data_IF_602963210764
#
_entry.id   IF_602963210764
#
_cell.length_a   1.000
_cell.length_b   1.000
_cell.length_c   1.000
_cell.angle_alpha   90.00
_cell.angle_beta   90.00
_cell.angle_gamma   90.00
#
_symmetry.space_group_name_H-M   'P 1'
#
loop_
_entity.id
_entity.type
_entity.pdbx_description
1 polymer ?
#
# COMPACT_ATOMS: atom_id res chain seq x y z
N UNK A 1 13.62 2.91 -16.52
CA UNK A 1 12.69 4.13 -15.49
C UNK A 1 11.53 3.20 -14.53
N UNK A 2 12.02 3.64 -13.08
CA UNK A 2 10.78 3.06 -12.36
C UNK A 2 9.96 3.61 -12.55
N UNK A 3 8.41 3.00 -12.34
CA UNK A 3 7.69 3.63 -11.70
C UNK A 3 7.33 4.40 -10.73
N UNK A 4 8.42 4.24 -9.85
CA UNK A 4 8.61 5.33 -8.51
C UNK A 4 9.90 6.29 -8.86
N UNK A 5 9.94 6.66 -9.54
CA UNK A 5 11.13 8.02 -10.58
C UNK A 5 12.24 7.02 -10.31
N UNK A 6 13.12 7.61 -9.30
CA UNK A 6 14.71 7.50 -8.75
C UNK A 6 14.42 6.23 -7.76
N UNK A 7 13.25 5.98 -7.34
CA UNK A 7 13.44 5.01 -6.04
C UNK A 7 13.22 3.33 -6.71
N UNK A 8 13.72 2.34 -6.54
CA UNK A 8 14.10 1.28 -6.83
C UNK A 8 12.77 0.17 -6.81
N UNK A 9 11.99 -0.08 -7.28
CA UNK A 9 10.88 -0.61 -7.34
C UNK A 9 11.60 -2.74 -6.84
N UNK A 10 10.97 -3.04 -6.05
CA UNK A 10 10.85 -4.40 -5.69
C UNK A 10 10.85 -5.28 -6.88
N UNK A 11 11.96 -6.13 -7.44
CA UNK A 11 12.05 -7.06 -8.44
C UNK A 11 10.84 -7.63 -8.74
N UNK A 12 9.72 -7.74 -8.17
CA UNK A 12 8.67 -9.11 -8.50
C UNK A 12 7.35 -8.47 -7.91
N UNK A 13 7.58 -7.05 -8.07
CA UNK A 13 5.94 -6.18 -7.42
C UNK A 13 5.11 -6.52 -8.61
N UNK A 14 3.66 -7.04 -8.23
CA UNK A 14 2.54 -7.14 -9.20
C UNK A 14 1.41 -6.22 -8.77
N UNK A 15 1.38 -5.20 -9.16
CA UNK A 15 -0.16 -4.30 -9.17
C UNK A 15 -1.58 -5.06 -8.82
N UNK A 16 -2.12 -3.99 -8.33
CA UNK A 16 -4.14 -5.24 -7.86
C UNK A 16 -4.28 -4.05 -8.04
N UNK A 17 -5.00 -3.35 -7.06
CA UNK A 17 -6.39 -1.90 -6.85
C UNK A 17 -5.45 -0.26 -6.82
N UNK A 18 -6.15 -0.07 -7.17
CA UNK A 18 -5.87 1.57 -7.23
C UNK A 18 -7.38 2.16 -6.79
N UNK A 19 -7.03 3.80 -6.04
CA UNK A 19 -7.82 4.09 -5.88
C UNK A 19 -7.30 5.73 -5.42
N UNK A 20 -8.22 6.93 -5.41
CA UNK A 20 -7.89 7.82 -5.52
C UNK A 20 -8.50 8.52 -4.38
N UNK A 21 -7.58 9.13 -3.42
CA UNK A 21 -8.20 9.90 -2.38
C UNK A 21 -9.13 10.83 -2.22
N UNK A 22 -10.23 10.63 -1.16
CA UNK A 22 -11.02 11.48 -0.96
C UNK A 22 -10.94 13.09 -1.60
N UNK A 23 -10.40 13.58 -0.70
CA UNK A 23 -9.94 14.86 -1.35
C UNK A 23 -9.00 15.25 -2.41
N UNK A 24 -9.31 14.10 -3.50
CA UNK A 24 -8.13 14.35 -4.91
C UNK A 24 -7.29 14.75 -5.03
N UNK A 25 -6.34 14.31 -3.56
CA UNK A 25 -4.77 14.69 -4.02
C UNK A 25 -3.90 13.70 -4.17
N UNK A 26 -4.74 12.37 -3.90
CA UNK A 26 -3.64 11.53 -3.49
C UNK A 26 -4.35 10.21 -4.73
N UNK A 27 -3.31 9.51 -5.36
CA UNK A 27 -3.67 8.01 -5.95
C UNK A 27 -2.60 6.52 -5.19
N UNK A 28 -3.39 6.39 -4.80
CA UNK A 28 -3.02 4.90 -4.13
C UNK A 28 -2.88 3.76 -4.83
N UNK A 29 -1.74 2.83 -5.17
CA UNK A 29 -1.93 1.49 -5.68
C UNK A 29 -1.30 0.67 -4.98
N UNK A 30 -2.14 -0.67 -4.75
CA UNK A 30 -1.20 -1.71 -4.13
C UNK A 30 -0.25 -2.79 -4.89
N UNK A 31 0.70 -3.02 -4.55
CA UNK A 31 1.41 -3.78 -4.97
C UNK A 31 1.37 -5.16 -4.31
N UNK A 32 1.95 -6.56 -5.25
CA UNK A 32 1.65 -7.42 -4.43
C UNK A 32 3.09 -7.94 -4.64
N UNK A 33 3.84 -9.40 -3.51
CA UNK A 33 4.52 -9.77 -3.68
C UNK A 33 5.92 -9.11 -4.00
N UNK A 34 5.86 -7.76 -3.32
CA UNK A 34 7.10 -6.79 -3.42
C UNK A 34 8.05 -7.10 -2.28
N UNK A 35 7.21 -7.35 -1.27
CA UNK A 35 8.08 -8.33 0.39
C UNK A 35 9.06 -6.63 0.89
N UNK A 36 8.36 -5.88 0.14
CA UNK A 36 9.26 -4.53 0.34
C UNK A 36 9.24 -4.00 2.26
N UNK A 37 8.58 -4.16 2.88
CA UNK A 37 8.10 -4.64 4.40
C UNK A 37 8.47 -5.58 5.47
N UNK A 38 8.59 -5.19 6.51
CA UNK A 38 8.83 -5.98 7.86
C UNK A 38 7.97 -6.06 9.03
N UNK A 39 6.93 -5.78 9.16
CA UNK A 39 6.11 -5.20 10.16
C UNK A 39 5.91 -5.99 11.36
N UNK A 40 5.65 -6.06 12.68
CA UNK A 40 4.80 -6.87 13.82
C UNK A 40 3.86 -7.89 13.03
N UNK A 41 4.00 -9.09 13.79
CA UNK A 41 2.71 -9.64 13.34
C UNK A 41 1.46 -9.07 13.77
N UNK A 42 0.54 -9.29 12.16
CA UNK A 42 -0.54 -8.71 12.70
C UNK A 42 -1.71 -9.63 13.46
N UNK A 43 -1.26 -11.32 13.71
CA UNK A 43 -1.50 -11.75 14.46
C UNK A 43 -1.00 -12.01 15.83
N UNK A 44 -2.17 -12.33 16.97
CA UNK A 44 -1.53 -12.21 18.34
C UNK A 44 -0.82 -13.50 18.31
N UNK A 45 -0.74 -14.70 17.51
CA UNK A 45 -0.52 -15.75 17.43
C UNK A 45 1.73 -16.26 17.86
N UNK A 46 1.54 -14.81 17.68
CA UNK A 46 3.38 -15.23 17.10
C UNK A 46 3.77 -13.03 17.57
N UNK A 47 4.66 -13.26 18.27
CA UNK A 47 5.51 -11.75 18.71
C UNK A 47 6.68 -11.92 17.79
N UNK A 48 6.25 -12.05 16.37
CA UNK A 48 7.34 -12.16 15.48
C UNK A 48 7.15 -10.81 14.23
N UNK A 49 8.19 -10.63 13.28
CA UNK A 49 7.79 -9.73 12.59
C UNK A 49 7.49 -10.75 11.37
N UNK A 50 7.20 -9.75 10.49
CA UNK A 50 6.17 -11.04 9.52
C UNK A 50 6.32 -10.18 8.51
N UNK A 51 6.67 -10.13 6.81
CA UNK A 51 6.35 -9.71 5.40
C UNK A 51 5.63 -8.87 4.98
N UNK A 52 5.41 -7.54 4.63
CA UNK A 52 3.95 -7.06 4.00
C UNK A 52 4.62 -6.49 2.99
N UNK A 53 4.14 -6.69 2.12
CA UNK A 53 3.57 -5.95 0.71
C UNK A 53 3.34 -4.37 0.61
N UNK A 54 3.62 -3.41 0.05
CA UNK A 54 3.60 -2.18 -0.35
C UNK A 54 2.30 -1.33 -0.85
N UNK A 55 1.87 -0.42 -0.38
CA UNK A 55 0.90 0.49 -1.27
C UNK A 55 1.39 1.69 -1.77
N UNK A 56 2.21 1.99 -2.76
CA UNK A 56 2.25 3.39 -3.42
C UNK A 56 1.67 4.18 -3.61
N UNK A 57 2.46 5.45 -2.98
CA UNK A 57 1.30 7.09 -2.80
C UNK A 57 2.06 7.72 -4.13
N UNK A 58 1.12 8.33 -4.73
CA UNK A 58 1.77 9.29 -5.47
C UNK A 58 0.38 10.74 -5.55
N UNK A 59 1.05 11.64 -5.31
CA UNK A 59 0.72 13.16 -5.08
C UNK A 59 0.06 13.54 -7.17
N UNK A 60 -1.50 14.15 -7.45
CA UNK A 60 -1.58 14.50 -8.22
C UNK A 60 -1.33 15.43 -8.61
N UNK A 61 -0.77 15.67 -9.55
CA UNK A 61 0.09 16.93 -9.94
C UNK A 61 -1.10 17.81 -10.80
N UNK A 62 -0.96 19.21 -10.91
CA UNK A 62 -1.54 20.27 -12.13
C UNK A 62 -1.11 19.40 -13.47
N UNK A 63 -2.37 19.22 -14.54
CA UNK A 63 -2.61 18.51 -15.73
C UNK A 63 -2.42 16.98 -15.61
N UNK A 64 -2.36 16.43 -14.13
CA UNK A 64 -3.02 15.07 -14.37
C UNK A 64 -1.70 13.89 -14.76
N UNK A 65 -0.26 14.37 -13.86
CA UNK A 65 0.93 14.35 -13.75
C UNK A 65 0.75 13.71 -12.46
N UNK A 66 1.63 12.68 -12.16
CA UNK A 66 1.38 12.12 -10.88
C UNK A 66 3.07 12.62 -10.37
N UNK A 67 3.25 12.73 -9.09
CA UNK A 67 4.68 12.55 -8.24
C UNK A 67 4.38 11.31 -7.41
N UNK A 68 5.79 10.73 -7.59
CA UNK A 68 5.99 9.66 -6.35
C UNK A 68 6.11 10.71 -4.85
N UNK A 69 5.42 10.05 -4.02
CA UNK A 69 5.73 10.35 -2.69
C UNK A 69 6.26 9.52 -1.75
N UNK A 70 5.72 7.79 -1.53
CA UNK A 70 6.18 7.24 -0.68
C UNK A 70 5.61 5.55 -1.20
N UNK A 71 6.52 4.43 -0.17
CA UNK A 71 5.72 3.66 -0.12
C UNK A 71 5.19 2.94 1.43
N UNK A 72 4.31 2.60 2.04
CA UNK A 72 3.78 2.58 2.62
C UNK A 72 3.42 0.83 2.95
N UNK A 73 3.75 0.29 4.10
CA UNK A 73 3.49 -0.88 4.56
C UNK A 73 1.39 -1.23 4.35
N UNK A 74 1.35 -2.59 3.69
CA UNK A 74 -0.08 -3.36 3.54
C UNK A 74 -0.65 -3.56 4.10
N UNK A 75 -0.02 -3.85 5.50
CA UNK A 75 -0.15 -4.68 6.42
C UNK A 75 0.25 -6.32 6.62
N UNK A 76 0.66 -6.36 5.85
CA UNK A 76 0.39 -8.14 5.39
C UNK A 76 0.76 -8.11 3.63
N UNK A 77 0.39 -9.33 3.36
CA UNK A 77 0.81 -9.73 1.64
C UNK A 77 -0.52 -10.41 1.52
N UNK A 78 0.09 -10.01 0.05
CA UNK A 78 -1.12 -10.17 -1.65
C UNK A 78 -2.20 -9.17 -1.19
N UNK A 79 -2.16 -7.48 -0.59
CA UNK A 79 -3.19 -6.81 -1.04
C UNK A 79 -3.66 -6.88 -2.61
N UNK A 80 -4.52 -7.38 -2.26
CA UNK A 80 -5.54 -7.67 -3.20
C UNK A 80 -7.11 -6.46 -3.67
N UNK A 81 -7.32 -6.13 -2.53
CA UNK A 81 -8.20 -5.17 -2.82
C UNK A 81 -8.40 -3.60 -1.28
N UNK A 82 -8.88 -2.45 -0.93
CA UNK A 82 -8.64 -1.57 -0.18
C UNK A 82 -9.57 -0.32 -0.66
N UNK A 83 -10.04 0.11 0.98
CA UNK A 83 -10.75 0.70 0.49
C UNK A 83 -10.37 2.26 1.73
N UNK A 84 -10.17 3.40 1.41
CA UNK A 84 -10.13 4.62 2.03
C UNK A 84 -11.55 4.87 3.11
N UNK A 85 -11.33 5.44 4.19
CA UNK A 85 -12.44 6.19 4.83
C UNK A 85 -13.01 7.25 4.09
N UNK A 86 -14.16 7.81 4.48
CA UNK A 86 -14.12 9.21 3.75
C UNK A 86 -13.33 10.19 4.33
N UNK A 87 -13.07 10.35 4.80
CA UNK A 87 -12.01 10.84 5.91
C UNK A 87 -10.27 11.19 4.68
N UNK A 88 -9.85 10.01 4.10
CA UNK A 88 -8.89 9.52 4.04
C UNK A 88 -7.75 9.20 4.99
N UNK A 89 -8.08 8.82 6.19
CA UNK A 89 -6.77 9.23 7.16
C UNK A 89 -7.03 7.87 7.22
N UNK A 90 -7.96 6.51 6.69
CA UNK A 90 -7.31 5.30 7.66
C UNK A 90 -7.66 4.29 6.26
N UNK A 91 -7.33 3.40 6.04
CA UNK A 91 -7.48 2.29 5.26
C UNK A 91 -7.49 0.70 5.44
N UNK A 92 -8.91 0.37 5.01
CA UNK A 92 -9.17 -1.29 5.29
C UNK A 92 -8.50 -2.22 4.07
N UNK A 93 -7.77 -2.75 4.11
CA UNK A 93 -6.68 -3.61 3.63
C UNK A 93 -7.03 -5.14 3.56
N UNK A 94 -7.49 -5.68 2.18
CA UNK A 94 -7.62 -6.95 2.22
C UNK A 94 -6.51 -8.00 1.73
N UNK A 95 -6.18 -8.80 2.80
CA UNK A 95 -5.04 -9.23 2.74
C UNK A 95 -4.93 -10.78 1.98
N UNK A 96 -4.95 -11.20 0.45
CA UNK A 96 -5.30 -12.44 0.47
C UNK A 96 -4.60 -13.49 1.03
N UNK A 97 -2.98 -13.39 0.89
CA UNK A 97 -1.99 -14.25 1.74
C UNK A 97 -1.65 -14.38 3.21
N UNK A 98 -2.31 -13.16 3.67
CA UNK A 98 -2.41 -13.18 5.04
C UNK A 98 -3.63 -13.68 5.86
N UNK A 99 -4.80 -14.01 4.94
CA UNK A 99 -5.49 -13.91 5.28
C UNK A 99 -6.59 -13.30 6.30
N UNK A 100 -5.98 -11.84 6.62
CA UNK A 100 -7.03 -11.10 7.28
C UNK A 100 -7.27 -9.27 6.75
N UNK A 101 -8.07 -8.93 7.26
CA UNK A 101 -8.49 -7.23 6.59
C UNK A 101 -7.93 -6.35 7.92
N UNK A 102 -6.76 -5.47 7.35
CA UNK A 102 -5.69 -4.42 8.11
C UNK A 102 -6.90 -3.62 8.45
N UNK A 103 -6.61 -3.06 9.46
CA UNK A 103 -6.94 -1.16 9.66
C UNK A 103 -5.81 -0.68 9.84
N UNK A 104 -5.77 0.52 9.09
CA UNK A 104 -4.73 1.32 9.26
C UNK A 104 -4.20 2.77 8.74
N UNK A 105 -3.84 3.68 9.78
CA UNK A 105 -3.45 4.68 9.78
C UNK A 105 -2.82 4.93 8.35
N UNK A 106 -3.09 6.05 7.93
CA UNK A 106 -2.29 6.99 6.77
C UNK A 106 -1.73 7.82 7.05
N UNK A 107 -0.59 7.58 6.89
CA UNK A 107 0.93 8.39 7.04
C UNK A 107 1.19 9.81 5.98
#
# INVERSE_FOLDING_TARGET
MSSYGSFLAAPSGIAAEIEVSPDNKFIIASNRNDLTFRIPSPTPINQTTEPSDSLAVFELMNKGTLSFVQLDPAGGSWPRHFKLNMKGDSVAMSLQTTTCVAIMKRI
#
